data_IF_320110469081
#
_entry.id   IF_320110469081
#
_cell.length_a   1.000
_cell.length_b   1.000
_cell.length_c   1.000
_cell.angle_alpha   90.00
_cell.angle_beta   90.00
_cell.angle_gamma   90.00
#
_symmetry.space_group_name_H-M   'P 1'
#
loop_
_entity.id
_entity.type
_entity.pdbx_description
1 polymer ?
#
# COMPACT_ATOMS: atom_id res chain seq x y z
N UNK A 1 4.90 -21.07 -8.30
CA UNK A 1 5.55 -21.46 -6.33
C UNK A 1 6.99 -20.43 -6.38
N UNK A 2 6.69 -19.10 -5.50
CA UNK A 2 7.88 -18.41 -5.42
C UNK A 2 8.09 -18.37 -4.30
N UNK A 3 9.42 -18.80 -4.10
CA UNK A 3 10.37 -18.96 -2.74
C UNK A 3 11.00 -17.99 -2.07
N UNK A 4 10.64 -17.52 -1.12
CA UNK A 4 11.79 -15.98 -0.47
C UNK A 4 12.34 -17.04 0.60
N UNK A 5 13.65 -16.68 1.23
CA UNK A 5 13.93 -17.34 2.58
C UNK A 5 14.18 -18.44 2.87
N UNK A 6 13.97 -19.26 1.59
CA UNK A 6 13.36 -21.22 2.15
C UNK A 6 12.16 -21.34 2.81
N UNK A 7 11.53 -20.39 2.89
CA UNK A 7 10.09 -20.78 3.54
C UNK A 7 8.85 -20.94 2.71
N UNK A 8 8.47 -22.28 2.67
CA UNK A 8 7.23 -22.53 1.32
C UNK A 8 6.10 -21.85 1.75
N UNK A 9 5.18 -20.85 1.02
CA UNK A 9 4.50 -20.08 1.29
C UNK A 9 3.14 -21.00 1.29
N UNK A 10 2.28 -21.14 1.68
CA UNK A 10 1.20 -22.38 0.90
C UNK A 10 0.58 -21.41 0.12
N UNK A 11 -0.51 -22.46 -0.61
CA UNK A 11 -1.61 -21.96 -1.85
C UNK A 11 -2.10 -20.96 -1.30
N UNK A 12 -2.19 -20.18 -2.22
CA UNK A 12 -3.31 -19.23 -1.93
C UNK A 12 -4.10 -19.08 -2.75
N UNK A 13 -5.82 -18.43 -1.95
CA UNK A 13 -6.88 -18.90 -2.29
C UNK A 13 -7.22 -17.49 -3.49
N UNK A 14 -8.19 -17.82 -4.01
CA UNK A 14 -8.43 -16.84 -5.57
C UNK A 14 -9.43 -15.64 -4.44
N UNK A 15 -8.19 -14.57 -5.58
CA UNK A 15 -8.19 -13.62 -4.81
C UNK A 15 -7.60 -13.04 -3.66
N UNK A 16 -6.97 -13.96 -3.05
CA UNK A 16 -5.50 -13.69 -1.89
C UNK A 16 -4.56 -13.36 -2.58
N UNK A 17 -3.59 -12.66 -1.98
CA UNK A 17 -2.12 -11.90 -2.62
C UNK A 17 -0.92 -12.22 -1.13
N UNK A 18 0.04 -11.90 -1.46
CA UNK A 18 1.15 -11.78 -0.67
C UNK A 18 2.07 -10.32 -0.48
N UNK A 19 1.88 -9.58 0.20
CA UNK A 19 2.47 -7.73 0.21
C UNK A 19 3.01 -8.48 1.31
N UNK A 20 3.98 -7.85 1.43
CA UNK A 20 5.15 -7.07 2.05
C UNK A 20 4.47 -6.48 3.30
N UNK A 21 5.17 -6.90 4.73
CA UNK A 21 4.29 -5.62 5.57
C UNK A 21 5.74 -5.30 6.83
N UNK A 22 5.84 -4.09 6.97
CA UNK A 22 6.55 -3.52 7.87
C UNK A 22 5.83 -2.42 9.28
N UNK A 23 6.72 -2.24 10.44
CA UNK A 23 6.50 -0.99 11.12
C UNK A 23 7.31 -0.73 10.41
N UNK A 24 7.19 1.31 10.62
CA UNK A 24 7.41 2.16 10.55
C UNK A 24 7.56 2.97 11.76
N UNK A 25 8.43 3.45 12.55
CA UNK A 25 8.26 3.80 13.43
C UNK A 25 9.77 5.08 13.69
N UNK A 26 10.02 5.56 14.60
CA UNK A 26 11.19 6.98 14.50
C UNK A 26 12.39 6.45 14.30
N UNK A 27 13.06 5.35 14.48
CA UNK A 27 13.92 4.45 14.94
C UNK A 27 14.63 3.52 14.19
N UNK A 28 12.99 3.15 12.83
CA UNK A 28 13.92 2.20 11.98
C UNK A 28 12.52 1.68 11.80
N UNK A 29 12.71 0.53 10.62
CA UNK A 29 11.97 -0.10 9.45
C UNK A 29 12.44 -1.38 10.18
N UNK A 30 10.91 -2.07 10.42
CA UNK A 30 10.80 -3.34 11.13
C UNK A 30 9.75 -4.33 10.47
N UNK A 31 10.61 -5.23 9.66
CA UNK A 31 10.07 -6.48 8.61
C UNK A 31 9.06 -7.01 9.63
N UNK A 32 7.80 -7.38 8.74
CA UNK A 32 7.09 -8.32 9.30
C UNK A 32 6.50 -9.65 8.79
N UNK A 33 5.63 -10.81 9.36
CA UNK A 33 5.57 -12.05 8.52
C UNK A 33 4.88 -11.62 7.56
N UNK A 34 4.95 -12.41 6.35
CA UNK A 34 4.29 -12.20 4.95
C UNK A 34 3.02 -13.05 5.33
N UNK A 35 1.65 -12.58 5.14
CA UNK A 35 0.50 -12.97 5.55
C UNK A 35 -0.45 -12.97 4.64
N UNK A 36 -1.13 -13.99 4.04
CA UNK A 36 -2.23 -13.80 2.91
C UNK A 36 -3.11 -12.59 3.23
N UNK A 37 -3.25 -11.35 2.32
CA UNK A 37 -4.06 -10.19 2.23
C UNK A 37 -4.93 -10.47 1.15
N UNK A 38 -6.58 -9.66 1.10
CA UNK A 38 -7.28 -9.92 0.40
C UNK A 38 -7.07 -8.99 -0.60
N UNK A 39 -7.31 -9.32 -1.66
CA UNK A 39 -6.77 -8.43 -2.98
C UNK A 39 -7.80 -7.22 -3.00
N UNK A 40 -7.32 -6.18 -3.91
CA UNK A 40 -8.20 -5.28 -3.56
C UNK A 40 -7.61 -4.65 -5.50
N UNK A 41 -8.40 -3.67 -6.26
CA UNK A 41 -8.65 -3.37 -7.34
C UNK A 41 -7.08 -3.40 -8.29
N UNK A 42 -6.07 -2.89 -7.36
CA UNK A 42 -4.87 -2.71 -7.81
C UNK A 42 -4.23 -3.74 -7.68
N UNK A 43 -4.11 -4.70 -6.84
CA UNK A 43 -3.22 -5.80 -6.68
C UNK A 43 -3.92 -6.64 -7.51
N UNK A 44 -5.11 -7.19 -7.75
CA UNK A 44 -5.24 -8.02 -9.03
C UNK A 44 -4.79 -7.37 -10.56
N UNK A 45 -4.23 -6.27 -10.58
CA UNK A 45 -3.63 -5.99 -11.73
C UNK A 45 -1.95 -6.10 -12.08
N UNK A 46 -1.98 -7.61 -11.37
CA UNK A 46 -0.73 -7.63 -11.09
C UNK A 46 0.50 -7.91 -12.56
N UNK A 47 -0.01 -8.57 -13.58
CA UNK A 47 0.83 -8.08 -14.93
C UNK A 47 0.86 -7.00 -15.38
N UNK A 48 0.05 -5.88 -14.82
CA UNK A 48 0.36 -4.25 -15.57
C UNK A 48 1.35 -3.53 -14.26
N UNK A 49 1.08 -4.27 -13.07
CA UNK A 49 2.26 -3.62 -11.76
C UNK A 49 2.63 -4.04 -11.01
N UNK A 50 3.23 -5.15 -11.93
CA UNK A 50 3.95 -6.33 -11.09
C UNK A 50 3.40 -7.26 -10.51
N UNK A 51 4.27 -7.93 -9.87
CA UNK A 51 4.43 -8.61 -8.40
C UNK A 51 3.79 -8.43 -7.80
N UNK A 52 2.57 -8.58 -6.77
CA UNK A 52 2.28 -7.72 -5.28
C UNK A 52 3.69 -7.72 -4.42
N UNK A 53 4.13 -8.89 -4.40
CA UNK A 53 4.68 -9.20 -3.55
C UNK A 53 6.24 -8.56 -3.53
N UNK A 54 6.31 -8.13 -4.58
CA UNK A 54 7.93 -7.39 -5.09
C UNK A 54 7.69 -5.70 -5.22
N UNK A 55 6.53 -5.43 -5.64
CA UNK A 55 6.23 -4.15 -6.29
C UNK A 55 5.27 -3.36 -5.04
N UNK A 56 4.65 -3.58 -4.01
CA UNK A 56 3.57 -3.41 -3.04
C UNK A 56 4.38 -3.59 -1.61
N UNK A 57 4.46 -2.59 -0.91
CA UNK A 57 4.19 -2.62 0.75
C UNK A 57 3.69 -2.02 1.11
N UNK A 58 3.03 -2.86 2.20
CA UNK A 58 2.13 -2.35 3.26
C UNK A 58 3.00 -1.83 4.76
N UNK A 59 3.06 -0.34 4.55
CA UNK A 59 3.49 0.39 5.77
C UNK A 59 2.72 0.60 7.15
N UNK A 60 2.80 0.19 8.71
CA UNK A 60 1.90 0.33 9.35
C UNK A 60 2.83 1.51 10.43
N UNK A 61 2.58 2.24 10.29
CA UNK A 61 2.95 3.35 11.30
C UNK A 61 2.72 3.13 13.13
N UNK A 62 3.72 2.74 13.56
CA UNK A 62 3.78 2.22 15.36
C UNK A 62 5.18 3.32 15.88
N UNK A 63 4.77 3.29 17.02
CA UNK A 63 5.57 3.97 18.13
C UNK A 63 7.05 3.07 18.46
N UNK A 64 8.18 3.73 19.08
CA UNK A 64 9.14 3.07 19.88
C UNK A 64 8.85 1.69 20.44
N UNK A 65 7.87 1.56 20.89
CA UNK A 65 7.20 0.27 22.01
C UNK A 65 6.24 -0.61 20.49
N UNK A 66 6.35 -0.22 19.72
CA UNK A 66 5.57 -0.86 18.93
C UNK A 66 3.49 -0.48 18.86
N UNK A 67 3.46 0.34 20.05
CA UNK A 67 1.84 0.24 20.05
C UNK A 67 1.10 1.65 18.70
N UNK A 68 0.47 1.92 19.01
CA UNK A 68 -0.22 2.52 18.27
C UNK A 68 0.05 4.02 18.21
N UNK A 69 0.57 4.65 17.04
CA UNK A 69 0.93 6.17 17.51
C UNK A 69 0.09 7.10 17.82
N UNK A 70 0.45 7.49 19.03
CA UNK A 70 -0.51 8.99 19.89
C UNK A 70 -0.09 10.45 19.22
N UNK A 71 -1.15 10.89 19.20
CA UNK A 71 -1.34 12.34 18.41
C UNK A 71 0.00 13.13 18.70
N UNK A 72 0.61 13.19 19.86
CA UNK A 72 1.37 14.19 20.06
C UNK A 72 2.73 13.07 19.57
N UNK A 73 2.77 12.28 19.40
CA UNK A 73 4.10 11.38 18.57
C UNK A 73 4.28 11.94 17.10
N UNK A 74 2.59 11.91 16.87
CA UNK A 74 2.58 11.89 15.52
C UNK A 74 2.98 13.56 15.10
N UNK A 75 2.51 14.64 15.97
CA UNK A 75 3.71 15.81 15.85
C UNK A 75 4.89 15.98 15.94
N UNK A 76 5.40 15.18 16.93
CA UNK A 76 7.12 15.36 16.63
C UNK A 76 7.56 14.47 15.37
N UNK A 77 7.05 13.82 14.65
CA UNK A 77 7.24 12.65 13.71
C UNK A 77 6.97 13.40 12.47
N UNK A 78 5.77 14.57 12.54
CA UNK A 78 5.55 15.13 11.21
C UNK A 78 6.62 15.76 9.78
N UNK A 79 7.74 16.34 10.31
CA UNK A 79 8.42 16.96 9.48
C UNK A 79 8.96 15.51 8.48
N UNK A 80 9.37 14.55 9.36
CA UNK A 80 10.26 12.77 8.71
C UNK A 80 8.62 12.26 7.90
N UNK A 81 7.48 12.11 8.74
CA UNK A 81 5.98 11.90 7.50
C UNK A 81 6.24 12.11 6.39
N UNK A 82 6.23 13.83 6.71
CA UNK A 82 6.14 14.86 5.22
C UNK A 82 7.09 14.04 4.14
N UNK A 83 8.96 14.56 4.52
CA UNK A 83 9.51 14.00 4.16
C UNK A 83 9.51 12.59 2.88
N UNK A 84 9.06 11.22 4.03
CA UNK A 84 8.85 10.04 3.84
C UNK A 84 7.42 10.09 2.75
N UNK A 85 6.96 10.59 2.80
CA UNK A 85 5.61 10.40 2.03
C UNK A 85 5.45 11.37 0.55
N UNK A 86 6.23 12.39 0.72
CA UNK A 86 6.40 13.88 -0.17
C UNK A 86 7.29 13.57 -1.23
N UNK A 87 8.72 13.35 -0.46
CA UNK A 87 9.78 12.97 -1.50
C UNK A 87 10.60 12.36 -1.51
N UNK A 88 11.01 11.86 -0.52
CA UNK A 88 12.02 10.93 -0.28
C UNK A 88 11.86 9.21 -0.38
N UNK A 89 10.51 8.66 -0.50
CA UNK A 89 9.89 7.35 -0.10
C UNK A 89 10.20 7.14 1.22
N UNK A 90 10.52 5.29 0.88
CA UNK A 90 11.04 4.73 1.73
C UNK A 90 11.96 3.40 0.87
N UNK A 91 13.35 2.69 1.71
CA UNK A 91 14.43 2.56 1.11
C UNK A 91 14.20 0.96 2.37
N UNK A 92 14.12 -0.11 1.40
CA UNK A 92 13.88 -1.47 2.32
C UNK A 92 15.19 -2.05 1.35
N UNK A 93 15.99 -2.50 2.24
CA UNK A 93 17.13 -3.29 1.08
C UNK A 93 17.38 -2.39 0.33
N UNK A 94 17.37 -2.78 -1.22
CA UNK A 94 18.03 -2.50 -2.50
C UNK A 94 16.74 -2.08 -3.14
N UNK A 95 15.45 -1.40 -2.21
CA UNK A 95 14.48 -1.33 -2.86
C UNK A 95 13.59 -0.35 -2.93
N UNK A 96 13.63 0.88 -3.70
CA UNK A 96 12.99 2.17 -3.09
C UNK A 96 11.35 2.32 -3.67
N UNK A 97 10.74 2.14 -2.42
CA UNK A 97 9.24 2.45 -2.69
C UNK A 97 8.36 3.87 -2.13
N UNK A 98 8.11 4.51 -3.11
CA UNK A 98 7.09 5.47 -3.04
C UNK A 98 5.46 5.65 -2.39
N UNK A 99 5.07 6.48 -1.73
CA UNK A 99 3.77 6.37 -1.40
C UNK A 99 2.49 6.26 -2.24
N UNK A 100 2.12 5.59 -2.25
CA UNK A 100 0.96 5.48 -3.50
C UNK A 100 -0.24 6.02 -2.78
N UNK A 101 -1.38 4.91 -2.00
CA UNK A 101 -2.63 5.20 -0.94
C UNK A 101 -2.30 4.90 0.02
N UNK A 102 -3.72 5.08 0.74
CA UNK A 102 -3.84 4.01 1.48
C UNK A 102 -5.48 4.15 1.49
N UNK A 103 -6.34 3.20 1.72
CA UNK A 103 -7.96 3.45 2.08
C UNK A 103 -8.69 3.87 3.42
N UNK A 104 -9.65 3.84 3.70
CA UNK A 104 -10.24 4.02 5.08
C UNK A 104 -9.82 3.23 6.23
N UNK A 105 -10.07 2.02 5.56
CA UNK A 105 -9.86 0.85 6.82
C UNK A 105 -8.25 0.54 7.18
N UNK A 106 -7.36 1.30 6.13
CA UNK A 106 -5.97 1.31 6.91
C UNK A 106 -5.11 2.56 6.95
N UNK A 107 -5.94 3.73 7.04
CA UNK A 107 -5.89 4.92 8.08
C UNK A 107 -6.15 4.43 9.64
N UNK A 108 -7.77 3.57 9.59
CA UNK A 108 -8.08 3.46 11.17
C UNK A 108 -6.90 2.78 11.67
N UNK A 109 -6.02 1.60 10.71
CA UNK A 109 -4.87 0.88 11.13
C UNK A 109 -3.31 1.38 11.45
N UNK A 110 -3.54 3.12 10.84
CA UNK A 110 -2.33 3.44 10.61
C UNK A 110 -1.07 3.00 9.43
N UNK A 111 -2.03 2.08 8.55
CA UNK A 111 -1.12 2.02 7.70
C UNK A 111 -1.36 2.79 6.30
N UNK A 112 -0.74 2.66 5.21
CA UNK A 112 -0.35 3.30 4.23
C UNK A 112 0.17 1.97 3.07
N UNK A 113 0.10 2.16 1.78
CA UNK A 113 0.43 1.42 0.78
C UNK A 113 1.60 2.25 0.27
N UNK A 114 2.36 1.84 0.03
CA UNK A 114 3.87 2.00 -0.87
C UNK A 114 3.85 1.34 -2.36
N UNK A 115 4.47 1.68 -3.29
CA UNK A 115 5.18 1.17 -4.44
C UNK A 115 6.10 1.44 -5.29
N UNK A 116 6.48 0.10 -5.89
CA UNK A 116 7.87 0.71 -6.46
C UNK A 116 7.37 0.41 -7.63
N UNK A 117 8.42 1.37 -8.30
CA UNK A 117 7.91 1.45 -9.69
C UNK A 117 8.16 0.03 -10.48
N UNK A 118 7.63 -0.45 -11.74
CA UNK A 118 7.93 -1.42 -12.51
C UNK A 118 7.33 -1.11 -14.07
N UNK A 119 8.52 -1.30 -14.73
CA UNK A 119 8.43 -1.27 -16.33
C UNK A 119 8.33 0.23 -16.17
N UNK A 120 7.08 0.70 -17.32
CA UNK A 120 6.60 1.82 -17.07
C UNK A 120 5.54 2.74 -16.03
N UNK A 121 5.30 1.82 -15.26
CA UNK A 121 4.12 2.16 -14.27
C UNK A 121 4.98 2.88 -12.78
N UNK A 122 4.64 4.56 -12.65
CA UNK A 122 5.49 4.92 -11.63
C UNK A 122 3.98 5.11 -10.40
N UNK A 123 3.85 5.61 -9.55
CA UNK A 123 2.85 5.81 -8.27
C UNK A 123 2.14 6.75 -9.31
N UNK A 124 2.78 7.70 -9.81
CA UNK A 124 1.71 8.89 -10.45
C UNK A 124 0.83 8.14 -11.94
N UNK A 125 1.43 7.04 -12.66
CA UNK A 125 0.99 6.31 -13.60
C UNK A 125 -0.17 5.74 -12.60
N UNK A 126 -0.15 4.81 -11.77
CA UNK A 126 -1.33 4.05 -10.71
C UNK A 126 -2.43 4.69 -10.67
N UNK A 127 -2.18 5.86 -9.89
CA UNK A 127 -2.70 7.06 -9.20
C UNK A 127 -3.89 7.45 -10.64
N UNK A 128 -3.31 8.40 -12.01
CA UNK A 128 -4.06 8.55 -13.05
C UNK A 128 -4.85 7.50 -13.51
N UNK A 129 -4.53 5.91 -13.38
CA UNK A 129 -5.15 4.41 -13.32
C UNK A 129 -6.39 4.82 -12.77
N UNK A 130 -6.24 4.91 -11.68
CA UNK A 130 -7.68 5.03 -10.44
C UNK A 130 -8.49 5.32 -10.91
N UNK A 131 -8.62 6.53 -11.88
CA UNK A 131 -9.58 7.34 -12.56
C UNK A 131 -9.45 8.74 -12.95
N UNK A 132 -9.88 9.74 -13.45
CA UNK A 132 -9.89 11.10 -13.60
C UNK A 132 -10.94 11.75 -11.91
N UNK A 133 -9.99 12.26 -11.11
CA UNK A 133 -11.00 12.96 -10.13
C UNK A 133 -10.65 14.34 -9.84
N UNK A 134 -10.40 15.32 -11.28
CA UNK A 134 -10.36 16.54 -11.39
C UNK A 134 -11.37 17.13 -11.49
N UNK A 135 -12.75 16.85 -11.35
CA UNK A 135 -13.43 17.17 -10.98
C UNK A 135 -13.93 17.74 -9.79
N UNK A 136 -13.17 16.95 -8.77
CA UNK A 136 -13.64 17.38 -7.61
C UNK A 136 -12.79 18.75 -6.58
N UNK A 137 -13.43 19.37 -6.00
CA UNK A 137 -12.88 20.61 -5.42
C UNK A 137 -12.59 20.77 -4.18
N UNK A 138 -12.84 19.28 -3.57
CA UNK A 138 -12.11 18.89 -2.39
C UNK A 138 -10.91 18.10 -2.44
N UNK A 139 -9.70 18.04 -1.67
CA UNK A 139 -8.73 17.46 -2.14
C UNK A 139 -8.99 16.02 -1.15
N UNK A 140 -9.91 16.15 0.33
CA UNK A 140 -10.72 14.45 1.02
C UNK A 140 -11.67 14.04 -0.11
N UNK A 141 -12.12 14.66 -0.80
CA UNK A 141 -13.34 13.59 -1.65
C UNK A 141 -12.49 13.33 -2.46
N UNK A 142 -11.49 13.68 -3.27
CA UNK A 142 -10.65 13.26 -4.08
C UNK A 142 -9.98 11.75 -3.64
N UNK A 143 -9.19 12.24 -2.60
CA UNK A 143 -8.68 10.85 -2.28
C UNK A 143 -9.68 9.92 -1.59
N UNK A 144 -10.75 10.25 -1.06
CA UNK A 144 -11.64 9.43 -0.50
C UNK A 144 -12.04 8.05 -1.48
N UNK A 145 -12.46 8.75 -3.09
CA UNK A 145 -12.68 8.48 -4.10
C UNK A 145 -11.73 6.91 -4.69
N UNK A 146 -10.28 7.90 -4.68
CA UNK A 146 -9.07 7.30 -4.94
C UNK A 146 -8.89 5.76 -3.78
N UNK A 147 -9.20 6.09 -2.62
CA UNK A 147 -9.14 5.21 -1.27
C UNK A 147 -10.19 3.92 -2.08
N UNK A 148 -11.54 4.38 -2.34
CA UNK A 148 -12.06 3.43 -2.61
C UNK A 148 -11.58 1.92 -3.58
N UNK A 149 -10.60 2.26 -4.70
CA UNK A 149 -9.91 1.26 -5.18
C UNK A 149 -9.14 0.56 -4.29
N UNK A 150 -8.86 0.94 -3.54
CA UNK A 150 -7.83 -0.12 -2.37
C UNK A 150 -8.61 -0.95 -1.14
N UNK A 151 -10.31 -0.69 -1.38
CA UNK A 151 -11.30 -1.09 -0.75
C UNK A 151 -10.55 -2.66 -1.03
N UNK A 152 -10.62 -3.59 0.07
CA UNK A 152 -10.74 -5.06 0.16
C UNK A 152 -11.84 -5.87 -0.42
N UNK A 153 -12.18 -6.49 -1.89
CA UNK A 153 -13.79 -7.00 -2.31
C UNK A 153 -13.28 -8.03 -2.75
N UNK A 154 -14.38 -8.61 -3.19
CA UNK A 154 -14.33 -10.15 -4.07
C UNK A 154 -14.96 -9.46 -5.24
N UNK A 155 -14.50 -9.95 -6.30
CA UNK A 155 -14.99 -9.81 -7.86
C UNK A 155 -16.32 -10.43 -7.94
N UNK A 156 -17.61 -9.80 -7.91
CA UNK A 156 -18.51 -10.10 -7.97
C UNK A 156 -18.98 -10.45 -9.40
N UNK A 157 -19.91 -10.40 -10.14
CA UNK A 157 -20.28 -10.48 -11.46
C UNK A 157 -20.00 -9.72 -12.52
N UNK A 158 -19.28 -10.02 -13.56
CA UNK A 158 -18.99 -8.82 -14.35
C UNK A 158 -20.48 -8.72 -15.29
N UNK A 159 -21.16 -7.64 -15.17
CA UNK A 159 -22.36 -6.90 -16.15
C UNK A 159 -21.86 -6.97 -17.41
N UNK A 160 -22.22 -7.50 -18.69
CA UNK A 160 -21.82 -7.34 -19.79
C UNK A 160 -23.10 -6.11 -20.12
N UNK A 161 -23.01 -4.70 -20.55
CA UNK A 161 -24.06 -3.87 -21.10
C UNK A 161 -24.76 -4.83 -22.61
N UNK A 162 -26.01 -4.96 -22.43
CA UNK A 162 -26.71 -5.10 -23.48
C UNK A 162 -26.62 -4.44 -24.69
#
# INVERSE_FOLDING_TARGET
YDIIHGQWLPPLQPSYDYVPRIYLTPYGIYPRTLKPIRGNRVLRQCKRFGLSMRHFCRVILRDCDLSLIQSDAIEAWQSQLKAILLNDGLIIGQRHFEFLLFSNSQLRDRSLCFYRSFESWTVEGIRQWLGEFNHEKSVGTRIARMAQCFTSTIKGILVSEI
#
